data_IF_971649938667
#
_entry.id   IF_971649938667
#
_cell.length_a   1.000
_cell.length_b   1.000
_cell.length_c   1.000
_cell.angle_alpha   90.00
_cell.angle_beta   90.00
_cell.angle_gamma   90.00
#
_symmetry.space_group_name_H-M   'P 1'
#
loop_
_entity.id
_entity.type
_entity.pdbx_description
1 polymer ?
#
# COMPACT_ATOMS: atom_id res chain seq x y z
N UNK A 1 0.39 -4.98 -6.92
CA UNK A 1 1.65 -4.17 -7.21
C UNK A 1 1.91 -3.53 -5.81
N UNK A 2 1.18 -2.26 -6.21
CA UNK A 2 1.58 -1.07 -4.81
C UNK A 2 1.77 -1.73 -3.43
N UNK A 3 0.53 -2.80 -2.97
CA UNK A 3 0.31 -3.37 -1.86
C UNK A 3 1.09 -3.76 -1.44
N UNK A 4 1.71 -4.97 -2.54
CA UNK A 4 3.43 -5.88 -2.27
C UNK A 4 4.43 -4.92 -2.24
N UNK A 5 4.68 -4.17 -3.04
CA UNK A 5 5.70 -2.53 -2.53
C UNK A 5 5.59 -2.07 -1.31
N UNK A 6 4.39 -1.79 -0.30
CA UNK A 6 4.05 -1.44 0.79
C UNK A 6 4.95 -2.27 1.91
N UNK A 7 4.44 -3.24 1.47
CA UNK A 7 5.07 -4.38 2.83
C UNK A 7 6.48 -4.40 2.34
N UNK A 8 7.14 -4.41 1.31
CA UNK A 8 8.31 -5.03 1.19
C UNK A 8 9.06 -3.85 1.95
N UNK A 9 8.67 -2.82 1.94
CA UNK A 9 9.50 -1.60 2.14
C UNK A 9 9.12 -1.32 4.07
N UNK A 10 7.94 -2.02 3.99
CA UNK A 10 7.96 -1.62 5.39
C UNK A 10 8.69 -2.56 5.97
N UNK A 11 9.07 -3.64 5.47
CA UNK A 11 10.14 -5.40 6.31
C UNK A 11 11.47 -4.77 5.97
N UNK A 12 11.81 -3.67 4.76
CA UNK A 12 13.70 -3.25 4.98
C UNK A 12 13.53 -1.93 6.08
N UNK A 13 12.14 -1.19 6.53
CA UNK A 13 12.02 -0.86 7.66
C UNK A 13 12.58 -1.29 8.82
N UNK A 14 12.05 -2.41 8.86
CA UNK A 14 12.25 -3.33 10.12
C UNK A 14 11.29 -2.92 11.00
N UNK A 15 10.32 -2.66 10.63
CA UNK A 15 8.63 -2.22 11.33
C UNK A 15 8.35 -3.33 11.85
N UNK A 16 8.19 -3.95 13.57
CA UNK A 16 7.52 -4.79 13.90
C UNK A 16 5.83 -5.23 13.78
N UNK A 17 5.55 -3.59 13.58
CA UNK A 17 4.05 -3.73 13.89
C UNK A 17 3.74 -3.03 12.91
N UNK A 18 2.67 -3.14 11.59
CA UNK A 18 2.57 -2.56 10.45
C UNK A 18 0.82 -2.77 10.12
N UNK A 19 0.01 -1.36 9.62
CA UNK A 19 -1.26 -1.74 9.00
C UNK A 19 -1.08 -1.10 8.06
N UNK A 20 -1.45 -1.79 6.57
CA UNK A 20 -1.46 -1.41 5.00
C UNK A 20 -3.09 -1.05 5.11
N UNK A 21 -2.74 0.02 4.41
CA UNK A 21 -4.28 0.48 3.64
C UNK A 21 -4.46 0.59 2.39
N UNK A 22 -5.31 0.13 1.79
CA UNK A 22 -5.75 0.25 -0.10
C UNK A 22 -7.08 0.60 -0.21
N UNK A 23 -7.25 0.66 -1.23
CA UNK A 23 -8.57 1.42 -1.72
C UNK A 23 -8.90 0.28 -2.65
N UNK A 24 -8.13 -0.71 -2.65
CA UNK A 24 -8.21 -2.27 -3.53
C UNK A 24 -9.02 -3.59 -3.03
N UNK A 25 -10.41 -3.22 -2.77
CA UNK A 25 -11.59 -3.75 -1.78
C UNK A 25 -11.10 -5.19 -1.80
N UNK A 26 -11.13 -6.00 -3.10
CA UNK A 26 -10.78 -7.28 -3.74
C UNK A 26 -9.36 -7.78 -3.52
N UNK A 27 -8.29 -6.95 -3.35
CA UNK A 27 -7.05 -7.61 -2.52
C UNK A 27 -7.17 -7.67 -1.29
N UNK A 28 -7.78 -6.75 -0.64
CA UNK A 28 -7.79 -6.90 1.30
C UNK A 28 -8.51 -8.28 1.39
N UNK A 29 -9.62 -7.90 0.96
CA UNK A 29 -10.43 -9.25 1.17
C UNK A 29 -9.70 -11.03 0.64
N UNK A 30 -8.85 -10.60 -0.76
CA UNK A 30 -8.18 -11.75 -0.87
C UNK A 30 -7.24 -12.15 0.69
N UNK A 31 -6.88 -11.20 0.49
CA UNK A 31 -5.38 -11.52 1.87
C UNK A 31 -6.03 -11.72 2.90
N UNK A 32 -7.20 -10.92 3.74
CA UNK A 32 -8.06 -11.12 4.51
C UNK A 32 -8.67 -12.49 5.02
N UNK A 33 -8.72 -13.10 4.37
CA UNK A 33 -9.55 -14.30 3.68
C UNK A 33 -8.56 -16.05 3.39
N UNK A 34 -7.26 -15.33 2.89
CA UNK A 34 -5.95 -16.20 2.93
C UNK A 34 -6.71 -17.02 1.74
N UNK A 35 -7.03 -16.15 0.58
CA UNK A 35 -7.90 -16.76 -0.64
C UNK A 35 -7.17 -16.43 -1.54
N UNK A 36 -5.90 -16.87 -1.83
CA UNK A 36 -5.24 -17.12 -3.45
C UNK A 36 -6.23 -16.95 -4.47
N UNK A 37 -6.65 -15.97 -4.78
CA UNK A 37 -7.82 -16.12 -5.67
C UNK A 37 -7.23 -16.23 -7.28
N UNK A 38 -7.84 -17.53 -7.67
CA UNK A 38 -7.29 -18.10 -9.12
C UNK A 38 -7.23 -16.79 -10.22
N UNK A 39 -7.54 -15.80 -10.00
CA UNK A 39 -6.93 -14.98 -11.17
C UNK A 39 -5.59 -14.50 -11.05
N UNK A 40 -5.19 -14.16 -12.39
CA UNK A 40 -3.42 -13.61 -12.37
C UNK A 40 -2.65 -12.71 -11.36
N UNK A 41 -3.18 -12.68 -10.13
CA UNK A 41 -2.79 -11.82 -9.47
C UNK A 41 -2.49 -12.53 -7.77
N UNK A 42 -2.74 -14.05 -8.39
CA UNK A 42 -2.80 -14.81 -6.78
C UNK A 42 -1.32 -15.13 -6.39
N UNK A 43 -0.34 -14.97 -7.36
CA UNK A 43 0.88 -15.14 -6.99
C UNK A 43 1.23 -14.06 -6.25
N UNK A 44 1.20 -12.56 -6.28
CA UNK A 44 1.58 -11.66 -5.87
C UNK A 44 0.83 -11.72 -4.10
N UNK A 45 -0.48 -12.32 -4.13
CA UNK A 45 -1.26 -12.21 -2.59
C UNK A 45 -0.17 -13.23 -1.98
N UNK A 46 0.01 -14.13 -2.15
CA UNK A 46 0.85 -15.21 -1.60
C UNK A 46 2.22 -15.12 -1.09
N UNK A 47 2.58 -14.30 -1.98
CA UNK A 47 3.75 -13.37 -2.03
C UNK A 47 3.59 -12.31 -0.79
N UNK A 48 2.79 -11.82 -0.41
CA UNK A 48 2.28 -10.54 0.22
C UNK A 48 2.20 -11.64 1.66
N UNK A 49 1.53 -12.71 1.81
CA UNK A 49 1.05 -13.61 2.72
C UNK A 49 2.33 -14.42 3.16
N UNK A 50 2.85 -14.30 2.35
CA UNK A 50 4.48 -14.89 2.85
C UNK A 50 5.29 -14.12 3.88
N UNK A 51 5.31 -12.71 3.05
CA UNK A 51 6.20 -11.61 4.27
C UNK A 51 5.42 -11.31 5.52
N UNK A 52 3.87 -11.03 5.40
CA UNK A 52 3.23 -11.02 6.32
C UNK A 52 3.60 -11.61 7.52
N UNK A 53 4.05 -12.71 7.74
CA UNK A 53 4.25 -13.72 8.69
C UNK A 53 5.97 -13.33 9.27
N UNK A 54 6.70 -12.39 9.34
CA UNK A 54 8.13 -11.69 9.13
C UNK A 54 8.13 -10.62 10.31
N UNK A 55 6.61 -10.19 10.47
CA UNK A 55 5.90 -8.84 11.08
C UNK A 55 5.33 -9.76 12.41
N UNK A 56 5.72 -9.08 13.72
CA UNK A 56 4.89 -9.17 15.18
C UNK A 56 3.52 -9.15 14.91
N UNK A 57 3.63 -7.98 13.98
CA UNK A 57 1.84 -7.59 13.69
C UNK A 57 1.43 -7.20 12.41
N UNK A 58 0.70 -8.07 11.63
CA UNK A 58 0.36 -7.17 10.18
C UNK A 58 -0.97 -6.90 9.72
N UNK A 59 -1.78 -6.25 9.46
CA UNK A 59 -2.88 -6.08 9.49
C UNK A 59 -3.11 -5.18 7.92
N UNK A 60 -4.41 -5.73 6.92
CA UNK A 60 -4.78 -4.92 6.34
C UNK A 60 -6.20 -4.50 5.69
N UNK A 61 -6.20 -3.13 5.63
CA UNK A 61 -7.44 -2.70 5.83
C UNK A 61 -7.84 -1.95 4.95
N UNK A 62 -9.30 -1.69 3.71
CA UNK A 62 -9.84 -1.37 3.41
C UNK A 62 -10.12 0.19 3.61
N UNK A 63 -9.58 1.13 2.70
CA UNK A 63 -10.18 2.36 2.79
C UNK A 63 -10.65 2.65 2.13
N UNK A 64 -12.02 3.97 2.07
CA UNK A 64 -12.37 4.61 0.84
C UNK A 64 -11.18 5.53 -0.10
N UNK A 65 -11.84 5.35 -1.05
CA UNK A 65 -11.18 6.18 -2.31
C UNK A 65 -10.32 7.63 -2.37
N UNK A 66 -11.37 8.18 -1.51
CA UNK A 66 -11.12 9.45 -1.23
C UNK A 66 -10.43 9.32 -0.05
N UNK A 67 -9.88 8.67 0.98
CA UNK A 67 -8.75 8.58 1.51
C UNK A 67 -7.16 8.11 1.03
N UNK A 68 -8.19 7.29 0.01
CA UNK A 68 -7.02 7.21 -0.51
C UNK A 68 -6.36 7.99 -2.29
N UNK A 69 -6.57 9.26 -1.77
CA UNK A 69 -6.56 10.38 -2.86
C UNK A 69 -5.03 10.35 -2.74
N UNK A 70 -4.23 10.66 -2.05
CA UNK A 70 -2.71 10.77 -1.98
C UNK A 70 -1.97 9.40 -2.76
N UNK A 71 -2.35 8.51 -2.11
CA UNK A 71 -1.76 7.29 -2.96
C UNK A 71 -2.06 7.50 -4.33
N UNK A 72 -3.02 7.97 -4.64
CA UNK A 72 -3.58 7.69 -6.24
C UNK A 72 -3.03 8.76 -6.88
N UNK A 73 -2.83 9.85 -6.88
CA UNK A 73 -2.03 11.28 -7.12
C UNK A 73 -0.13 10.75 -7.22
N UNK A 74 -0.39 10.22 -6.40
CA UNK A 74 1.16 9.72 -6.24
C UNK A 74 1.59 8.48 -7.31
N UNK A 75 0.63 7.81 -7.24
CA UNK A 75 0.79 6.85 -8.73
C UNK A 75 0.49 7.26 -9.78
N UNK A 76 -0.32 8.16 -9.51
CA UNK A 76 -0.30 9.16 -11.42
C UNK A 76 1.07 10.07 -11.76
N UNK A 77 1.03 10.19 -10.82
CA UNK A 77 2.58 11.30 -11.00
C UNK A 77 3.69 10.63 -11.53
N UNK A 78 3.84 9.01 -10.84
CA UNK A 78 4.66 8.34 -11.12
C UNK A 78 4.71 7.65 -12.70
N UNK A 79 3.54 7.24 -12.98
CA UNK A 79 3.22 7.29 -13.77
C UNK A 79 3.48 8.24 -15.50
N UNK A 80 2.94 9.51 -15.00
CA UNK A 80 3.25 10.51 -15.76
C UNK A 80 4.86 10.93 -16.07
N UNK A 81 5.30 10.68 -14.74
CA UNK A 81 7.30 10.98 -15.28
C UNK A 81 7.64 10.02 -15.29
N UNK A 82 7.49 8.85 -15.59
CA UNK A 82 7.77 7.46 -15.71
C UNK A 82 8.81 7.01 -14.72
N UNK A 83 8.84 7.40 -13.87
CA UNK A 83 9.87 7.43 -12.76
C UNK A 83 9.73 6.86 -10.83
N UNK A 84 10.23 6.46 -10.50
CA UNK A 84 9.53 6.13 -8.80
C UNK A 84 10.78 7.17 -8.35
N UNK A 85 10.10 7.76 -7.41
CA UNK A 85 10.85 8.91 -6.27
C UNK A 85 10.32 8.62 -4.58
N UNK A 86 11.54 8.24 -3.85
CA UNK A 86 11.33 8.33 -2.68
C UNK A 86 11.47 9.60 -2.37
N UNK A 87 10.48 10.15 -1.38
CA UNK A 87 10.26 11.29 -0.40
C UNK A 87 10.71 10.75 1.16
N UNK A 88 11.86 11.45 1.33
CA UNK A 88 11.98 10.77 2.99
C UNK A 88 12.00 12.03 3.53
N UNK A 89 11.36 12.41 4.41
CA UNK A 89 11.20 13.42 5.61
C UNK A 89 11.34 15.22 4.67
N UNK A 90 10.33 15.05 3.83
CA UNK A 90 9.91 15.87 2.72
C UNK A 90 8.28 15.90 2.40
N UNK A 91 7.41 16.59 2.16
CA UNK A 91 6.08 16.31 1.77
C UNK A 91 6.41 17.21 -0.05
N UNK A 92 6.05 16.55 -0.98
CA UNK A 92 5.61 16.93 -2.40
C UNK A 92 4.55 17.69 -2.49
N UNK A 93 5.16 19.34 -3.21
CA UNK A 93 3.79 20.33 -3.00
C UNK A 93 3.08 19.95 -3.84
N UNK A 94 2.97 19.25 -4.81
CA UNK A 94 1.96 18.59 -5.39
C UNK A 94 0.50 17.59 -4.26
N UNK A 95 0.92 17.07 -3.40
CA UNK A 95 0.31 16.51 -2.56
C UNK A 95 -0.60 16.94 -1.32
N UNK A 96 0.58 18.45 -0.92
CA UNK A 96 0.81 19.10 0.33
C UNK A 96 -1.05 19.14 0.71
N UNK A 97 -1.77 19.96 0.10
CA UNK A 97 -3.19 19.90 -0.02
C UNK A 97 -4.55 19.00 0.11
N UNK A 98 -3.65 17.39 -0.02
CA UNK A 98 -4.16 16.60 0.61
C UNK A 98 -4.04 15.88 1.09
N UNK A 99 -2.37 15.90 1.55
CA UNK A 99 -2.49 15.71 3.28
C UNK A 99 -3.10 15.73 4.07
N UNK A 100 -2.92 17.37 4.11
CA UNK A 100 -3.52 18.86 5.20
C UNK A 100 -5.61 17.69 5.19
N UNK A 101 -5.80 17.37 4.05
CA UNK A 101 -7.12 16.45 4.18
C UNK A 101 -7.49 15.29 4.94
N UNK A 102 -6.23 14.74 4.98
CA UNK A 102 -5.96 12.74 5.25
C UNK A 102 -5.62 12.99 7.09
N UNK A 103 -5.35 14.17 7.87
CA UNK A 103 -4.99 14.32 9.29
C UNK A 103 -6.27 14.38 10.14
N UNK A 104 -7.19 14.70 9.34
CA UNK A 104 -8.60 14.80 10.60
C UNK A 104 -9.26 13.26 10.26
#
# INVERSE_FOLDING_TARGET
>A
MALLQGVLHAQELHLPRVILESDALAAIQAINNDKSTGSSSGHLIQEILQIRSSFESCTFQHICRDYSRVAHELAQHARRTESSHLWKGVTPPFISLLIQSDVL
#
